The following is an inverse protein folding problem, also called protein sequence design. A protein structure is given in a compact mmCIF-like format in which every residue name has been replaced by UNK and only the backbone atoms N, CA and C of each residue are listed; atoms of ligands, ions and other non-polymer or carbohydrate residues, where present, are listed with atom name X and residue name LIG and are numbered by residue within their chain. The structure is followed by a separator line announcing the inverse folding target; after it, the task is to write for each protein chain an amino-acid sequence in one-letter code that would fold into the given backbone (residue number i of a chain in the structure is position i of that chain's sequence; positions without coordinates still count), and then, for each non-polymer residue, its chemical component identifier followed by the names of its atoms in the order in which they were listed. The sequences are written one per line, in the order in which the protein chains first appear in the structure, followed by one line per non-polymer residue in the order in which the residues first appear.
data_IF_719437478199
#
_entry.id   IF_719437478199
#
_cell.length_a   1.000
_cell.length_b   1.000
_cell.length_c   1.000
_cell.angle_alpha   90.00
_cell.angle_beta   90.00
_cell.angle_gamma   90.00
#
_symmetry.space_group_name_H-M   'P 1'
#
loop_
_entity.id
_entity.type
_entity.pdbx_description
1 polymer ?
#
# COMPACT_ATOMS: atom_id res chain seq x y z
N UNK A 1 -8.82 3.62 -5.82
CA UNK A 1 -7.88 2.91 -5.50
C UNK A 1 -6.58 3.29 -6.12
N UNK A 2 -5.50 3.42 -5.03
CA UNK A 2 -4.43 3.95 -5.15
C UNK A 2 -3.27 3.65 -7.27
N UNK A 3 -2.94 4.65 -7.55
CA UNK A 3 -2.65 4.66 -8.97
C UNK A 3 -1.97 3.54 -9.19
N UNK A 4 -0.80 3.02 -8.15
CA UNK A 4 0.62 2.16 -8.33
C UNK A 4 -0.17 1.02 -7.92
N UNK A 5 -1.04 0.87 -6.80
CA UNK A 5 -1.95 -0.60 -6.25
C UNK A 5 -2.35 -0.90 -7.90
N UNK A 6 -3.14 -0.20 -8.15
CA UNK A 6 -4.11 -0.62 -9.75
C UNK A 6 -2.68 -0.75 -11.13
N UNK A 7 -2.23 -0.23 -11.04
CA UNK A 7 -0.84 -0.47 -11.89
C UNK A 7 -0.22 -2.28 -11.45
N UNK A 8 0.26 -2.51 -10.24
CA UNK A 8 0.62 -3.93 -9.55
C UNK A 8 -0.40 -4.77 -10.24
N UNK A 9 -1.78 -4.74 -9.78
CA UNK A 9 -2.82 -5.48 -10.10
C UNK A 9 -2.69 -6.07 -11.84
N UNK A 10 -3.00 -4.94 -12.78
CA UNK A 10 -2.81 -4.87 -13.73
C UNK A 10 -1.31 -5.60 -14.26
N UNK A 11 -0.64 -5.60 -14.11
CA UNK A 11 0.26 -6.56 -14.16
C UNK A 11 0.77 -7.83 -13.82
N UNK A 12 0.43 -8.10 -12.53
CA UNK A 12 0.35 -9.46 -12.05
C UNK A 12 -0.75 -10.04 -12.96
N UNK A 13 -2.01 -9.68 -13.66
CA UNK A 13 -3.27 -10.17 -14.32
C UNK A 13 -2.61 -10.68 -15.70
N UNK A 14 -1.79 -9.55 -16.23
CA UNK A 14 -1.20 -9.85 -17.42
C UNK A 14 -0.23 -11.13 -17.41
N UNK A 15 0.72 -10.90 -16.25
CA UNK A 15 1.47 -12.37 -15.84
C UNK A 15 1.12 -13.64 -16.27
N UNK A 16 -0.08 -13.59 -15.19
CA UNK A 16 -1.49 -14.79 -15.31
C UNK A 16 -1.57 -15.04 -16.64
N UNK A 17 -2.34 -14.07 -17.49
CA UNK A 17 -2.87 -14.35 -18.66
C UNK A 17 -1.88 -15.18 -19.66
N UNK A 18 -0.17 -15.02 -19.68
CA UNK A 18 0.77 -15.20 -20.06
C UNK A 18 1.10 -16.47 -19.66
N UNK A 19 0.63 -17.36 -18.77
CA UNK A 19 0.71 -18.64 -18.25
C UNK A 19 2.11 -18.12 -17.46
N UNK A 20 2.80 -17.47 -16.91
CA UNK A 20 4.02 -17.03 -15.86
C UNK A 20 3.54 -17.47 -14.28
N UNK A 21 3.79 -18.34 -14.14
CA UNK A 21 3.98 -19.01 -12.78
C UNK A 21 5.77 -18.90 -12.20
N UNK A 22 6.40 -18.37 -13.14
CA UNK A 22 7.92 -18.58 -12.42
C UNK A 22 8.20 -17.03 -11.38
N UNK A 23 9.43 -17.36 -10.91
CA UNK A 23 9.79 -16.03 -10.18
C UNK A 23 10.07 -15.28 -11.12
N UNK A 24 10.75 -15.07 -12.15
CA UNK A 24 11.27 -14.43 -12.83
C UNK A 24 10.32 -13.60 -14.04
N UNK A 25 10.11 -11.79 -14.20
CA UNK A 25 9.69 -11.34 -14.66
C UNK A 25 9.91 -11.22 -16.19
N UNK A 26 9.73 -11.00 -17.39
CA UNK A 26 10.12 -11.01 -19.37
C UNK A 26 10.30 -9.71 -19.17
N UNK A 27 11.41 -9.19 -19.80
CA UNK A 27 12.16 -8.05 -19.93
C UNK A 27 11.34 -7.36 -20.37
N UNK A 28 9.95 -7.56 -21.38
CA UNK A 28 8.90 -6.90 -22.13
C UNK A 28 7.95 -6.22 -21.25
N UNK A 29 7.55 -7.57 -20.09
CA UNK A 29 6.38 -6.81 -19.20
C UNK A 29 7.43 -5.99 -18.09
N UNK A 30 8.71 -6.14 -17.49
CA UNK A 30 9.63 -4.97 -17.29
C UNK A 30 9.51 -3.99 -17.67
N UNK A 31 9.90 -3.50 -19.03
CA UNK A 31 9.68 -2.48 -19.83
C UNK A 31 8.43 -1.50 -19.62
N UNK A 32 7.78 -2.51 -19.83
CA UNK A 32 6.31 -2.11 -19.99
C UNK A 32 5.71 -1.37 -18.35
N UNK A 33 5.88 -2.04 -17.47
CA UNK A 33 5.62 -1.69 -16.30
C UNK A 33 6.90 -0.61 -15.83
N UNK A 34 7.92 -0.27 -16.27
CA UNK A 34 8.54 0.43 -15.97
C UNK A 34 8.35 1.99 -16.46
N UNK A 35 7.62 1.83 -18.03
CA UNK A 35 7.06 3.09 -18.70
C UNK A 35 5.60 3.30 -18.23
N UNK A 36 4.98 2.18 -17.89
CA UNK A 36 4.04 2.75 -17.05
C UNK A 36 4.11 3.25 -15.66
N UNK A 37 4.73 3.13 -14.97
CA UNK A 37 5.21 3.91 -13.38
C UNK A 37 5.83 5.38 -13.63
N UNK A 38 6.39 5.19 -14.62
CA UNK A 38 6.82 6.95 -15.21
C UNK A 38 6.31 7.29 -15.56
N UNK A 39 5.07 7.38 -15.80
CA UNK A 39 3.57 7.57 -16.25
C UNK A 39 2.45 7.87 -15.27
N UNK A 40 2.61 7.39 -14.20
CA UNK A 40 1.77 7.37 -13.16
C UNK A 40 2.22 8.91 -12.65
N UNK A 41 1.34 9.83 -11.64
CA UNK A 41 1.31 10.77 -10.74
C UNK A 41 2.31 10.39 -10.06
N UNK A 42 3.36 10.95 -9.93
CA UNK A 42 4.30 10.91 -8.27
C UNK A 42 3.39 11.27 -7.55
N UNK A 43 3.04 10.28 -6.90
CA UNK A 43 1.93 10.55 -5.47
C UNK A 43 3.27 10.45 -4.55
N UNK A 44 3.47 11.99 -3.66
CA UNK A 44 4.13 11.94 -2.62
C UNK A 44 4.14 10.75 -1.71
N UNK A 45 4.59 10.43 -1.26
CA UNK A 45 4.73 9.21 -0.70
C UNK A 45 5.34 9.94 0.74
N UNK A 46 3.73 9.39 1.29
CA UNK A 46 3.47 10.27 2.92
C UNK A 46 4.50 9.26 3.65
N UNK A 47 5.97 9.06 3.90
CA UNK A 47 6.56 8.53 5.01
C UNK A 47 5.78 8.95 5.99
N UNK A 48 5.16 8.25 6.58
CA UNK A 48 4.85 8.36 7.89
C UNK A 48 6.02 7.68 8.96
N UNK A 49 6.85 8.50 10.06
CA UNK A 49 8.15 8.29 10.93
C UNK A 49 7.07 7.63 11.84
N UNK A 50 7.86 6.43 12.11
CA UNK A 50 6.90 5.68 13.26
C UNK A 50 7.94 5.39 14.21
N UNK A 51 7.28 5.27 15.32
CA UNK A 51 7.51 4.74 16.42
C UNK A 51 8.65 3.73 16.27
N UNK A 52 9.95 3.81 17.36
CA UNK A 52 10.84 2.71 16.87
C UNK A 52 10.12 1.32 17.69
N UNK A 53 9.61 1.59 18.21
CA UNK A 53 8.49 0.17 19.10
C UNK A 53 6.73 -0.29 18.45
N UNK A 54 6.85 0.85 17.14
CA UNK A 54 5.66 0.31 15.90
C UNK A 54 5.59 -1.46 16.05
N UNK A 55 3.97 -1.26 16.10
CA UNK A 55 3.75 -2.59 16.05
C UNK A 55 2.24 -2.38 14.80
N UNK A 56 2.69 -3.23 13.59
CA UNK A 56 1.43 -2.57 12.76
C UNK A 56 0.28 -3.74 12.95
N UNK A 57 0.25 -4.70 13.76
CA UNK A 57 -1.05 -5.40 14.51
C UNK A 57 -1.61 -4.77 14.99
N UNK A 58 -1.04 -3.85 16.09
CA UNK A 58 -1.36 -3.30 17.29
C UNK A 58 -2.37 -1.79 16.73
N UNK A 59 -1.64 -1.33 15.39
CA UNK A 59 -1.99 -0.11 14.85
C UNK A 59 -3.27 -0.45 13.77
N UNK A 60 -3.46 -1.90 13.13
CA UNK A 60 -4.39 -2.17 12.60
C UNK A 60 -5.54 -2.24 13.80
N UNK A 61 -5.27 -3.34 14.40
CA UNK A 61 -6.76 -3.00 15.81
C UNK A 61 -6.93 -1.76 16.16
N UNK A 62 -6.04 -0.56 16.71
CA UNK A 62 -6.84 0.32 17.38
C UNK A 62 -7.22 1.24 16.07
N UNK A 63 -6.80 1.27 14.65
CA UNK A 63 -7.52 1.57 13.61
C UNK A 63 -8.97 1.31 13.32
N UNK A 64 -9.49 -0.06 13.43
CA UNK A 64 -10.51 -1.11 14.07
C UNK A 64 -11.31 -0.78 14.63
N UNK A 65 -10.85 -0.50 15.81
CA UNK A 65 -11.50 0.30 16.95
C UNK A 65 -12.29 1.61 16.35
N UNK A 66 -11.73 2.50 16.51
CA UNK A 66 -11.96 3.82 15.71
C UNK A 66 -13.25 3.76 14.62
N UNK A 67 -12.77 3.17 13.35
CA UNK A 67 -13.46 3.16 12.52
C UNK A 67 -14.98 2.02 13.04
N UNK A 68 -14.74 1.25 14.33
CA UNK A 68 -16.06 0.43 14.55
C UNK A 68 -17.12 1.80 15.47
N UNK A 69 -15.94 2.61 16.22
CA UNK A 69 -16.67 3.24 17.23
C UNK A 69 -17.73 4.41 16.28
N UNK A 70 -17.61 4.66 15.10
CA UNK A 70 -18.05 5.63 14.02
C UNK A 70 -17.40 6.70 14.06
N UNK A 71 -15.78 6.75 14.44
CA UNK A 71 -15.01 7.79 14.19
C UNK A 71 -14.22 7.91 12.73
N UNK A 72 -14.58 8.80 12.34
CA UNK A 72 -13.85 8.77 10.88
C UNK A 72 -12.43 9.30 10.98
N UNK A 73 -11.09 8.26 10.87
CA UNK A 73 -10.01 8.42 10.83
C UNK A 73 -10.12 8.92 9.50
N UNK A 74 -8.65 9.99 9.86
CA UNK A 74 -8.08 10.81 8.62
C UNK A 74 -6.56 10.43 8.49
N UNK A 75 -6.20 10.37 9.39
CA UNK A 75 -4.32 10.48 9.56
C UNK A 75 -3.94 9.40 10.41
N UNK A 76 -2.43 9.29 10.15
CA UNK A 76 -2.06 7.38 11.18
C UNK A 76 -1.78 8.22 12.46
N UNK A 77 -1.66 9.71 12.24
CA UNK A 77 -1.01 10.53 13.77
C UNK A 77 -2.42 10.00 14.95
N UNK A 78 -3.86 10.21 14.50
CA UNK A 78 -4.96 9.48 15.55
C UNK A 78 -5.11 8.62 15.70
N UNK A 79 -4.75 7.40 14.92
CA UNK A 79 -4.46 6.04 15.18
C UNK A 79 -3.20 6.18 16.37
N UNK A 80 -1.97 6.55 16.12
CA UNK A 80 -1.25 6.65 16.97
C UNK A 80 -1.10 7.02 18.23
N UNK A 81 -1.82 8.43 18.48
CA UNK A 81 -2.49 8.77 19.61
C UNK A 81 -3.48 7.92 20.41
N UNK A 82 -3.74 7.12 20.11
CA UNK A 82 -4.60 5.74 20.92
C UNK A 82 -3.54 5.16 21.14
N UNK A 83 -2.85 4.86 20.53
CA UNK A 83 -1.84 3.61 20.49
C UNK A 83 -0.99 3.86 22.27
N UNK A 84 -0.55 5.55 22.07
CA UNK A 84 0.43 5.99 23.11
C UNK A 84 -0.26 6.22 24.27
N UNK A 85 -1.44 6.27 24.10
CA UNK A 85 -2.65 6.50 25.50
C UNK A 85 -3.25 5.30 26.07
N UNK A 86 -3.35 3.68 25.75
CA UNK A 86 -3.12 2.84 25.88
C UNK A 86 -1.79 1.98 26.82
#
# INVERSE_FOLDING_TARGET
LNAYIALEIEIRELLKTRGHKDRFIPSDVRELFIEKIDRLPKETLRVIEVPNEFNLITFIRAFEQLVRAGIQVTTAEQVLEVIETN
#
